data_IF_912410445064
#
_entry.id   IF_912410445064
#
_cell.length_a   1.000
_cell.length_b   1.000
_cell.length_c   1.000
_cell.angle_alpha   90.00
_cell.angle_beta   90.00
_cell.angle_gamma   90.00
#
_symmetry.space_group_name_H-M   'P 1'
#
loop_
_entity.id
_entity.type
_entity.pdbx_description
1 polymer ?
#
# COMPACT_ATOMS: atom_id res chain seq x y z
N UNK A 1 -26.48 0.68 -19.54
CA UNK A 1 -24.97 1.22 -19.57
C UNK A 1 -25.20 1.95 -18.99
N UNK A 2 -25.50 2.58 -17.50
CA UNK A 2 -25.22 4.08 -16.81
C UNK A 2 -24.35 3.42 -15.66
N UNK A 3 -24.42 1.91 -15.56
CA UNK A 3 -23.36 1.44 -13.77
C UNK A 3 -22.40 1.06 -14.15
N UNK A 4 -21.74 0.75 -15.81
CA UNK A 4 -20.39 0.52 -16.19
C UNK A 4 -19.32 1.51 -15.76
N UNK A 5 -20.06 3.33 -16.34
CA UNK A 5 -19.50 4.30 -16.27
C UNK A 5 -19.15 5.12 -15.02
N UNK A 6 -20.84 4.64 -14.09
CA UNK A 6 -20.36 4.81 -12.83
C UNK A 6 -19.41 4.43 -11.86
N UNK A 7 -18.72 3.08 -12.15
CA UNK A 7 -17.81 2.28 -11.76
C UNK A 7 -16.84 2.71 -12.30
N UNK A 8 -16.48 3.19 -13.47
CA UNK A 8 -15.11 3.70 -14.05
C UNK A 8 -14.94 4.87 -13.59
N UNK A 9 -15.88 6.07 -13.47
CA UNK A 9 -15.48 7.57 -12.68
C UNK A 9 -15.38 7.64 -11.69
N UNK A 10 -15.66 6.34 -10.63
CA UNK A 10 -15.88 6.04 -9.14
C UNK A 10 -13.76 5.77 -9.15
N UNK A 11 -14.11 4.69 -9.84
CA UNK A 11 -12.53 4.16 -10.06
C UNK A 11 -11.32 5.00 -10.64
N UNK A 12 -11.47 5.92 -11.28
CA UNK A 12 -10.67 7.27 -11.55
C UNK A 12 -10.78 8.18 -10.58
N UNK A 13 -11.80 8.27 -10.05
CA UNK A 13 -11.66 9.36 -8.71
C UNK A 13 -10.73 8.94 -7.24
N UNK A 14 -10.83 7.56 -7.14
CA UNK A 14 -10.32 6.53 -6.06
C UNK A 14 -8.58 6.55 -6.37
N UNK A 15 -8.50 6.46 -8.10
CA UNK A 15 -6.93 5.97 -8.37
C UNK A 15 -6.37 7.44 -8.07
N UNK A 16 -7.06 8.99 -8.44
CA UNK A 16 -5.91 10.42 -8.37
C UNK A 16 -6.25 10.43 -6.62
N UNK A 17 -7.25 10.10 -5.76
CA UNK A 17 -7.07 10.01 -4.39
C UNK A 17 -6.06 9.29 -3.94
N UNK A 18 -5.77 8.07 -4.79
CA UNK A 18 -4.56 6.99 -3.83
C UNK A 18 -3.15 7.64 -4.24
N UNK A 19 -3.16 8.49 -5.31
CA UNK A 19 -1.68 9.12 -5.81
C UNK A 19 -1.60 10.16 -4.98
N UNK A 20 -2.88 10.82 -4.49
CA UNK A 20 -2.33 11.89 -3.65
C UNK A 20 -1.77 11.44 -2.22
N UNK A 21 -2.53 10.74 -1.92
CA UNK A 21 -2.24 9.95 -0.56
C UNK A 21 -0.67 9.31 -0.55
N UNK A 22 0.26 8.57 -1.50
CA UNK A 22 1.10 8.25 -1.70
C UNK A 22 2.13 9.58 -1.93
N UNK A 23 1.21 10.91 -2.35
CA UNK A 23 2.46 12.22 -2.18
C UNK A 23 2.89 12.82 -1.50
N UNK A 24 1.48 12.70 -0.80
CA UNK A 24 1.70 13.22 0.89
C UNK A 24 2.93 12.20 1.70
N UNK A 25 2.68 10.79 1.64
CA UNK A 25 3.98 9.89 1.82
C UNK A 25 5.09 9.80 1.76
N UNK A 26 5.52 10.97 0.38
CA UNK A 26 6.40 10.67 0.05
C UNK A 26 7.02 12.41 0.17
N UNK A 27 6.12 13.30 0.58
CA UNK A 27 6.95 14.25 0.95
C UNK A 27 6.87 14.10 2.94
N UNK A 28 6.72 13.01 3.57
CA UNK A 28 6.72 12.72 4.91
C UNK A 28 7.86 11.96 4.79
N UNK A 29 8.59 11.62 3.79
CA UNK A 29 10.13 10.82 3.68
C UNK A 29 9.84 10.06 5.33
N UNK A 30 9.05 9.23 5.45
CA UNK A 30 8.65 8.39 6.81
C UNK A 30 7.74 7.17 6.63
N UNK A 31 8.42 5.77 6.44
CA UNK A 31 7.33 4.83 6.77
C UNK A 31 6.72 4.22 4.71
N UNK A 32 7.49 4.53 3.85
CA UNK A 32 7.59 4.17 2.31
C UNK A 32 7.74 2.53 2.54
N UNK A 33 6.55 2.09 1.33
CA UNK A 33 7.10 0.50 1.18
C UNK A 33 8.46 0.53 0.10
N UNK A 34 9.14 -0.80 0.43
CA UNK A 34 10.22 -1.20 -0.44
C UNK A 34 10.92 -0.03 -1.52
N UNK A 35 9.80 -0.38 -2.63
CA UNK A 35 9.99 -0.02 -4.02
C UNK A 35 10.27 1.59 -3.87
N UNK A 36 9.60 2.55 -2.86
CA UNK A 36 9.56 4.16 -2.67
C UNK A 36 10.58 4.47 -1.61
N UNK A 37 10.96 3.52 -0.43
CA UNK A 37 12.02 3.40 0.54
C UNK A 37 13.46 3.57 -0.46
N UNK A 38 13.24 2.80 -1.77
CA UNK A 38 14.40 3.20 -2.71
C UNK A 38 14.83 4.02 -3.15
N UNK A 39 13.57 5.02 -3.76
CA UNK A 39 13.49 5.98 -3.82
C UNK A 39 14.00 7.39 -3.31
N UNK A 40 13.61 7.10 -1.88
CA UNK A 40 13.81 8.34 -1.19
C UNK A 40 15.25 8.51 -0.40
N UNK A 41 15.81 7.60 -1.15
CA UNK A 41 17.30 7.41 0.07
C UNK A 41 18.40 8.81 -0.40
N UNK A 42 17.67 9.92 -0.84
CA UNK A 42 18.10 11.65 -1.38
C UNK A 42 17.89 12.14 -0.86
N UNK A 43 16.98 12.24 0.41
CA UNK A 43 16.73 13.55 1.06
C UNK A 43 16.89 13.48 2.51
N UNK A 44 16.98 15.17 3.34
CA UNK A 44 16.99 14.90 4.37
C UNK A 44 15.69 15.14 4.97
N UNK A 45 15.16 15.19 6.60
CA UNK A 45 14.20 15.39 7.38
C UNK A 45 13.86 15.99 8.23
N UNK A 46 12.99 17.15 8.55
CA UNK A 46 11.86 17.86 9.62
C UNK A 46 10.59 17.28 10.46
N UNK A 47 10.27 18.24 11.35
CA UNK A 47 9.45 17.56 12.45
C UNK A 47 7.87 17.29 11.94
N UNK A 48 7.38 17.97 10.76
CA UNK A 48 5.98 18.19 10.46
C UNK A 48 5.57 16.52 9.96
N UNK A 49 6.51 15.56 9.52
CA UNK A 49 6.64 14.65 8.75
C UNK A 49 5.56 13.49 9.52
N UNK A 50 5.62 13.16 10.68
CA UNK A 50 4.29 12.08 11.07
C UNK A 50 2.99 12.59 10.63
N UNK A 51 2.15 13.30 11.05
CA UNK A 51 1.38 13.77 10.57
C UNK A 51 0.72 13.87 9.04
N UNK A 52 1.39 14.27 8.43
CA UNK A 52 1.32 14.04 7.09
C UNK A 52 1.87 12.69 6.40
N UNK A 53 2.69 11.81 6.74
CA UNK A 53 3.00 10.43 6.64
C UNK A 53 1.22 9.64 7.21
N UNK A 54 0.69 9.47 8.14
CA UNK A 54 -0.23 8.85 8.42
C UNK A 54 -1.34 9.40 8.17
N UNK A 55 -1.72 10.60 7.35
CA UNK A 55 -2.74 10.71 7.21
C UNK A 55 -2.88 10.31 5.64
N UNK A 56 -1.65 10.23 4.46
CA UNK A 56 -1.08 10.27 3.41
C UNK A 56 -1.33 8.40 3.72
N UNK A 57 -0.72 7.92 4.29
CA UNK A 57 -1.39 6.12 4.70
C UNK A 57 -2.70 5.97 4.97
N UNK A 58 -3.64 6.15 5.40
CA UNK A 58 -4.75 6.42 5.62
C UNK A 58 -5.26 6.39 4.51
N UNK A 59 -5.32 7.29 3.85
CA UNK A 59 -5.93 7.75 2.42
C UNK A 59 -5.80 6.82 1.43
N UNK A 60 -4.40 6.74 1.32
CA UNK A 60 -3.95 5.82 0.04
C UNK A 60 -4.53 4.31 0.44
N UNK A 61 -4.21 3.67 1.68
CA UNK A 61 -4.33 2.40 2.08
C UNK A 61 -6.54 1.82 1.81
N UNK A 62 -7.01 2.83 2.24
CA UNK A 62 -8.91 2.99 2.12
C UNK A 62 -8.92 3.24 0.42
N UNK A 63 -8.39 3.80 -0.07
CA UNK A 63 -8.93 4.19 -1.81
C UNK A 63 -8.19 3.24 -2.69
N UNK A 64 -6.73 2.40 -2.05
CA UNK A 64 -6.17 1.31 -2.77
C UNK A 64 -7.24 -0.01 -2.80
N UNK A 65 -8.01 -0.38 -1.28
CA UNK A 65 -8.77 -1.68 -1.21
C UNK A 65 -10.27 -1.59 -1.38
N UNK A 66 -11.19 0.15 -2.13
CA UNK A 66 -12.08 0.37 -2.62
C UNK A 66 -11.83 0.18 -4.49
N UNK A 67 -10.39 0.42 -4.42
CA UNK A 67 -10.02 0.48 -5.76
C UNK A 67 -10.01 -1.17 -6.38
N UNK A 68 -9.35 -1.83 -5.75
CA UNK A 68 -9.38 -3.56 -5.98
C UNK A 68 -10.53 -4.20 -5.73
N UNK A 69 -11.09 -3.53 -4.60
CA UNK A 69 -12.84 -4.33 -4.80
C UNK A 69 -13.91 -3.82 -5.82
N UNK A 70 -13.53 -2.57 -6.27
CA UNK A 70 -13.80 -2.02 -7.85
C UNK A 70 -13.80 -3.67 -8.73
N UNK A 71 -12.30 -3.62 -8.54
CA UNK A 71 -11.98 -4.82 -9.58
C UNK A 71 -11.75 -4.24 -10.82
N UNK A 72 -11.36 -2.82 -11.27
CA UNK A 72 -11.73 -2.51 -13.05
C UNK A 72 -9.66 -2.30 -12.72
N UNK A 73 -9.49 -1.75 -11.80
CA UNK A 73 -8.28 -1.32 -11.31
C UNK A 73 -7.24 -2.43 -10.42
N UNK A 74 -6.22 -3.56 -11.17
CA UNK A 74 -5.66 -4.47 -10.00
C UNK A 74 -4.41 -3.69 -10.05
N UNK A 75 -3.93 -3.73 -9.30
CA UNK A 75 -1.99 -3.68 -9.18
C UNK A 75 -1.42 -5.17 -9.24
N UNK A 76 -0.11 -5.30 -10.04
CA UNK A 76 0.14 -6.06 -9.90
C UNK A 76 0.65 -7.66 -8.88
N UNK A 77 1.24 -6.60 -7.84
CA UNK A 77 1.92 -7.13 -6.62
C UNK A 77 0.13 -7.25 -5.49
N UNK A 78 -0.65 -6.69 -5.10
CA UNK A 78 -1.66 -6.41 -4.99
C UNK A 78 -2.85 -7.49 -5.36
N UNK A 79 -2.58 -7.69 -6.89
CA UNK A 79 -3.15 -8.75 -7.70
C UNK A 79 -2.75 -10.34 -7.14
N UNK A 80 -1.40 -10.45 -7.67
CA UNK A 80 -0.59 -11.52 -6.92
C UNK A 80 -0.82 -11.62 -5.80
N UNK A 81 -1.33 -10.89 -4.36
CA UNK A 81 -1.37 -11.11 -3.16
C UNK A 81 -2.94 -11.70 -2.95
N UNK A 82 -4.31 -11.52 -4.27
CA UNK A 82 -5.16 -12.01 -3.91
C UNK A 82 -5.19 -13.50 -4.25
N UNK A 83 -4.41 -13.67 -5.74
CA UNK A 83 -4.43 -15.07 -6.01
C UNK A 83 -4.15 -15.79 -4.83
N UNK A 84 -3.00 -15.35 -4.13
CA UNK A 84 -2.04 -16.12 -3.48
C UNK A 84 -3.28 -16.60 -2.27
N UNK A 85 -3.78 -15.13 -1.90
CA UNK A 85 -4.73 -15.26 -0.89
C UNK A 85 -5.77 -16.35 -1.01
N UNK A 86 -6.23 -16.72 -2.41
CA UNK A 86 -7.08 -17.71 -2.81
C UNK A 86 -6.76 -19.00 -2.48
N UNK A 87 -5.39 -19.33 -3.10
CA UNK A 87 -4.74 -20.33 -3.38
C UNK A 87 -4.27 -20.95 -1.36
N UNK A 88 -3.81 -19.81 -0.86
CA UNK A 88 -3.49 -20.77 0.73
C UNK A 88 -4.50 -20.67 1.90
N UNK A 89 -5.94 -19.94 0.86
CA UNK A 89 -7.43 -20.07 1.84
C UNK A 89 -6.95 -19.42 3.22
N UNK A 90 -5.99 -18.16 3.03
CA UNK A 90 -5.55 -17.13 4.52
C UNK A 90 -6.18 -15.76 4.04
N UNK A 91 -6.34 -15.01 4.92
CA UNK A 91 -6.87 -13.64 5.13
C UNK A 91 -5.18 -12.04 3.87
N UNK A 92 -5.84 -11.94 2.72
CA UNK A 92 -5.01 -10.97 2.33
C UNK A 92 -3.98 -10.19 2.75
N UNK A 93 -4.20 -9.45 4.04
CA UNK A 93 -3.81 -8.81 5.06
C UNK A 93 -2.89 -9.84 5.87
N UNK A 94 -2.37 -11.38 6.00
CA UNK A 94 -1.59 -11.91 6.02
C UNK A 94 -0.34 -12.55 5.09
N UNK A 95 -1.04 -12.69 3.64
CA UNK A 95 -0.48 -12.95 2.44
C UNK A 95 0.59 -11.80 2.23
N UNK A 96 0.52 -10.54 1.93
CA UNK A 96 0.82 -9.36 1.97
C UNK A 96 2.13 -9.24 2.52
N UNK A 97 1.46 -9.63 4.12
CA UNK A 97 2.38 -9.17 5.38
C UNK A 97 3.57 -9.49 5.15
N UNK A 98 3.66 -11.51 5.14
CA UNK A 98 4.63 -12.32 4.06
C UNK A 98 5.44 -12.00 3.32
N UNK A 99 4.57 -11.26 2.16
CA UNK A 99 5.50 -10.64 0.89
C UNK A 99 6.51 -9.54 1.32
N UNK A 100 5.57 -8.69 1.94
CA UNK A 100 6.27 -7.63 2.40
C UNK A 100 7.75 -8.29 3.41
N UNK A 101 7.77 -8.98 4.29
CA UNK A 101 8.40 -9.08 4.65
C UNK A 101 9.64 -10.30 4.56
N UNK A 102 9.28 -10.97 3.19
CA UNK A 102 10.14 -11.75 2.09
C UNK A 102 11.01 -10.53 1.59
N UNK A 103 10.47 -9.58 0.80
CA UNK A 103 11.24 -9.20 -0.14
C UNK A 103 12.23 -7.90 0.95
N UNK A 104 11.71 -7.80 2.37
CA UNK A 104 12.55 -6.92 3.70
C UNK A 104 14.01 -7.78 4.14
N UNK A 105 13.82 -8.67 3.86
CA UNK A 105 15.12 -9.88 4.13
C UNK A 105 16.08 -9.97 3.46
N UNK A 106 15.17 -9.76 1.90
CA UNK A 106 16.12 -9.97 0.78
C UNK A 106 16.59 -8.49 0.28
N UNK A 107 16.50 -7.14 1.11
CA UNK A 107 16.72 -5.89 0.89
C UNK A 107 17.96 -5.68 1.79
N UNK A 108 17.88 -6.38 3.09
CA UNK A 108 18.60 -6.34 4.49
C UNK A 108 19.70 -6.83 4.25
N UNK A 109 19.94 -8.70 3.55
CA UNK A 109 21.05 -8.98 3.12
C UNK A 109 21.65 -7.99 1.80
N UNK A 110 21.10 -7.43 1.36
CA UNK A 110 21.32 -6.87 -0.19
C UNK A 110 22.43 -5.67 0.66
N UNK A 111 21.62 -5.11 1.62
CA UNK A 111 22.28 -3.43 2.60
C UNK A 111 23.96 -4.08 3.04
N UNK A 112 23.64 -5.02 3.68
CA UNK A 112 24.57 -6.17 3.80
C UNK A 112 26.00 -6.12 3.26
N UNK A 113 25.59 -6.51 1.91
CA UNK A 113 26.57 -6.78 0.81
C UNK A 113 27.07 -5.74 0.08
N UNK A 114 26.28 -4.69 0.13
CA UNK A 114 26.49 -3.31 -0.70
C UNK A 114 27.09 -2.30 -0.06
N UNK A 115 27.17 -1.93 1.71
CA UNK A 115 27.52 -1.49 2.17
C UNK A 115 26.67 0.01 2.47
N UNK A 116 25.65 -0.64 1.36
CA UNK A 116 24.47 0.99 1.17
C UNK A 116 24.38 1.37 2.88
N UNK A 117 24.08 2.44 3.05
CA UNK A 117 23.27 3.29 3.81
C UNK A 117 22.07 2.84 4.41
N UNK A 118 22.02 2.41 5.99
CA UNK A 118 21.04 1.90 6.53
C UNK A 118 20.21 2.94 6.49
N UNK A 119 18.80 3.44 5.84
CA UNK A 119 18.05 3.94 5.29
C UNK A 119 16.45 3.59 6.14
N UNK A 120 16.71 2.46 6.78
CA UNK A 120 15.45 1.51 7.00
C UNK A 120 15.06 2.09 8.53
N UNK A 121 14.33 3.23 8.39
CA UNK A 121 13.64 3.44 10.04
C UNK A 121 12.79 3.27 10.10
N UNK A 122 12.52 3.37 11.94
CA UNK A 122 11.29 2.55 12.10
C UNK A 122 9.84 2.44 11.40
N UNK A 123 9.56 3.46 10.83
CA UNK A 123 8.39 4.40 10.09
C UNK A 123 8.37 2.53 8.94
N UNK A 124 9.42 2.63 8.07
CA UNK A 124 8.86 1.94 7.18
C UNK A 124 8.42 0.21 7.34
N UNK A 125 8.97 -0.09 9.00
CA UNK A 125 8.31 -1.23 9.49
C UNK A 125 7.15 -1.33 9.86
N UNK A 126 6.64 -0.07 10.40
CA UNK A 126 5.03 0.35 10.88
C UNK A 126 4.47 0.67 9.76
N UNK A 127 4.42 1.31 8.87
CA UNK A 127 3.85 1.20 7.17
C UNK A 127 3.42 0.59 6.69
N UNK A 128 4.44 -0.77 6.50
CA UNK A 128 4.10 -2.12 5.87
C UNK A 128 3.20 -2.84 6.46
N UNK A 129 2.97 -2.68 7.72
CA UNK A 129 2.06 -3.58 8.50
C UNK A 129 0.75 -2.88 8.92
N UNK A 130 0.76 -1.51 8.95
CA UNK A 130 -0.17 -0.79 9.29
C UNK A 130 -1.31 -1.02 7.59
N UNK A 131 -0.70 -0.67 6.63
CA UNK A 131 -0.95 -0.69 5.55
C UNK A 131 -1.62 -2.08 4.79
N UNK A 132 -0.78 -3.25 5.26
CA UNK A 132 -1.44 -4.32 4.47
C UNK A 132 -2.37 -4.92 5.72
N UNK A 133 -2.55 -4.01 6.91
CA UNK A 133 -3.90 -4.27 8.25
C UNK A 133 -5.02 -3.87 7.48
N UNK A 134 -4.60 -1.96 7.04
CA UNK A 134 -5.82 -1.05 6.43
C UNK A 134 -6.28 -1.85 5.29
N UNK A 135 -5.28 -2.17 4.27
CA UNK A 135 -6.05 -2.48 3.19
C UNK A 135 -6.67 -3.56 3.19
N UNK A 136 -6.41 -4.80 3.62
CA UNK A 136 -7.08 -5.96 3.98
C UNK A 136 -8.46 -5.96 4.74
N UNK A 137 -8.66 -5.22 5.30
CA UNK A 137 -9.70 -4.52 6.12
C UNK A 137 -10.72 -3.65 5.25
N UNK A 138 -10.11 -2.84 4.60
CA UNK A 138 -10.92 -1.77 3.27
C UNK A 138 -11.70 -2.82 2.55
N UNK A 139 -10.68 -3.39 2.14
CA UNK A 139 -11.25 -4.42 0.65
C UNK A 139 -12.04 -5.45 1.42
N UNK A 140 -11.98 -6.06 1.97
CA UNK A 140 -13.09 -6.66 2.89
C UNK A 140 -14.54 -5.81 3.37
N UNK A 141 -14.41 -4.54 3.71
CA UNK A 141 -15.33 -3.72 3.93
C UNK A 141 -15.95 -3.65 2.20
N UNK A 142 -15.15 -3.07 1.70
CA UNK A 142 -15.55 -2.62 -0.05
C UNK A 142 -16.24 -3.85 -0.40
N UNK A 143 -15.83 -5.26 -0.31
CA UNK A 143 -16.44 -5.73 -0.89
C UNK A 143 -17.67 -6.43 -0.63
N UNK A 144 -17.78 -6.56 0.74
CA UNK A 144 -19.21 -6.48 1.22
C UNK A 144 -20.36 -5.55 0.86
N UNK A 145 -19.93 -4.28 0.25
CA UNK A 145 -20.57 -2.96 0.06
C UNK A 145 -20.80 -3.56 -1.59
N UNK A 146 -19.79 -3.92 -2.20
CA UNK A 146 -19.63 -4.23 -3.84
C UNK A 146 -20.78 -5.03 -3.99
N UNK A 147 -20.53 -6.37 -3.33
CA UNK A 147 -21.84 -7.80 -3.49
C UNK A 147 -23.20 -7.33 -3.07
N UNK A 148 -23.39 -6.16 -2.45
CA UNK A 148 -24.98 -5.66 -2.16
C UNK A 148 -25.64 -4.33 -3.17
N UNK A 149 -25.08 -4.57 -4.31
CA UNK A 149 -25.38 -3.61 -5.42
C UNK A 149 -25.34 -4.53 -6.93
#
# INVERSE_FOLDING_TARGET
MSIKIKKISVSLIMFILFGFGISLQIKSNIGQSMLNALALTLTDVSAAKIGTFVIGLFLSSTTLGILLAIGIINFPLEGFCITLSNLFHTKLTTVRFSLDAFFFGIILILVVFTHVPFYIREGTIISFILLSYLLGQSYKYAQKLSISQ
#
